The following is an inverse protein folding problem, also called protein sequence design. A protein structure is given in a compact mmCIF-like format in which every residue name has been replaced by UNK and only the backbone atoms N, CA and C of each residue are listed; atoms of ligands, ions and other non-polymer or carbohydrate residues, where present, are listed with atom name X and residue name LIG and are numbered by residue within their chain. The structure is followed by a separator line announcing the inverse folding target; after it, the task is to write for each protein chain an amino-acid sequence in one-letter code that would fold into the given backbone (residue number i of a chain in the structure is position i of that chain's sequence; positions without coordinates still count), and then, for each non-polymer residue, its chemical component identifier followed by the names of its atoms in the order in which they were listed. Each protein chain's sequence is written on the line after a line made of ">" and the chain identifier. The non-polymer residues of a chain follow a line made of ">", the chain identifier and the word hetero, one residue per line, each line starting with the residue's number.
data_IF_744426226992
#
_entry.id   IF_744426226992
#
_cell.length_a   1.000
_cell.length_b   1.000
_cell.length_c   1.000
_cell.angle_alpha   90.00
_cell.angle_beta   90.00
_cell.angle_gamma   90.00
#
_symmetry.space_group_name_H-M   'P 1'
#
loop_
_entity.id
_entity.type
_entity.pdbx_description
1 polymer ?
#
# COMPACT_ATOMS: atom_id res chain seq x y z
N UNK A 1 19.25 -0.69 13.47
CA UNK A 1 18.92 0.29 14.14
C UNK A 1 18.52 0.30 15.43
N UNK A 2 18.82 0.83 15.97
CA UNK A 2 18.54 0.93 17.79
C UNK A 2 16.60 1.44 17.69
N UNK A 3 15.65 0.44 18.40
CA UNK A 3 14.32 0.67 18.59
C UNK A 3 14.71 0.73 20.07
N UNK A 4 13.15 0.97 20.35
CA UNK A 4 13.01 0.65 21.86
C UNK A 4 10.89 -0.01 21.38
N UNK A 5 11.25 -1.12 21.99
CA UNK A 5 9.97 -2.12 21.81
C UNK A 5 8.83 -1.53 22.68
N UNK A 6 7.74 -1.36 22.51
CA UNK A 6 6.41 -1.44 23.82
C UNK A 6 5.01 -1.77 23.20
N UNK A 7 4.34 -2.40 23.95
CA UNK A 7 2.79 -2.33 23.47
C UNK A 7 1.85 -1.03 23.72
N UNK A 8 0.88 -1.05 22.75
CA UNK A 8 -0.47 -0.33 22.67
C UNK A 8 -1.56 -0.76 23.10
N UNK A 9 -2.38 -0.81 23.96
CA UNK A 9 -4.04 -1.49 23.90
C UNK A 9 -4.72 -0.29 23.38
N UNK A 10 -5.39 -0.67 22.59
CA UNK A 10 -6.42 0.03 21.57
C UNK A 10 -7.55 0.00 22.26
N UNK A 11 -8.86 1.06 21.93
CA UNK A 11 -10.43 0.81 22.34
C UNK A 11 -11.05 -0.08 22.69
N UNK A 12 -10.57 -1.31 21.31
CA UNK A 12 -11.10 -2.72 21.38
C UNK A 12 -10.81 -3.71 21.59
N UNK A 13 -9.88 -3.55 22.70
CA UNK A 13 -8.93 -4.57 23.52
C UNK A 13 -7.72 -4.67 22.74
N UNK A 14 -7.54 -4.96 21.09
CA UNK A 14 -6.68 -4.88 20.65
C UNK A 14 -5.23 -4.49 20.81
N UNK A 15 -3.83 -4.98 21.23
CA UNK A 15 -2.45 -5.20 21.58
C UNK A 15 -1.92 -4.98 20.28
N UNK A 16 -1.51 -3.87 19.78
CA UNK A 16 -0.17 -3.80 18.89
C UNK A 16 1.00 -3.07 19.47
N UNK A 17 2.34 -4.06 18.60
CA UNK A 17 3.77 -4.66 19.64
C UNK A 17 3.90 -2.94 18.71
N UNK A 18 4.73 -2.08 19.10
CA UNK A 18 5.43 -1.15 18.69
C UNK A 18 6.91 -1.26 18.20
N UNK A 19 7.89 -0.54 17.17
CA UNK A 19 9.31 -0.68 17.71
C UNK A 19 9.22 1.25 17.16
N UNK A 20 10.00 2.17 18.14
CA UNK A 20 10.02 3.49 18.22
C UNK A 20 11.23 3.76 17.81
N UNK A 21 11.32 4.28 16.72
CA UNK A 21 12.96 4.96 16.31
C UNK A 21 13.39 6.41 16.79
N UNK A 22 14.91 6.35 16.97
CA UNK A 22 15.14 8.17 17.43
C UNK A 22 14.49 8.86 16.44
N UNK A 23 13.94 8.69 15.84
CA UNK A 23 13.64 9.84 14.87
C UNK A 23 11.83 9.75 15.68
N UNK A 24 11.52 9.42 16.83
CA UNK A 24 9.97 9.30 17.22
C UNK A 24 8.87 8.78 15.96
N UNK A 25 9.53 7.95 15.16
CA UNK A 25 8.47 7.57 14.37
C UNK A 25 8.24 5.98 15.32
N UNK A 26 6.79 5.49 15.11
CA UNK A 26 6.71 4.16 15.40
C UNK A 26 6.27 3.34 14.34
N UNK A 27 6.81 2.00 14.13
CA UNK A 27 6.48 1.83 13.22
C UNK A 27 6.06 -0.17 14.00
N UNK A 28 5.26 -0.79 13.50
CA UNK A 28 5.05 -1.91 13.77
C UNK A 28 5.73 -2.64 14.29
N UNK A 29 5.98 -3.47 14.93
CA UNK A 29 7.57 -4.64 15.14
C UNK A 29 7.54 -5.64 14.28
N UNK A 30 6.89 -6.02 13.72
CA UNK A 30 6.72 -6.95 12.45
C UNK A 30 7.38 -6.19 11.13
N UNK A 31 7.09 -4.84 11.28
CA UNK A 31 7.76 -4.34 9.88
C UNK A 31 9.50 -4.35 9.25
N UNK A 32 9.16 -4.55 8.19
CA UNK A 32 10.20 -5.32 7.76
C UNK A 32 11.45 -3.93 8.09
N UNK A 33 13.05 -4.10 8.20
CA UNK A 33 13.83 -3.14 8.32
C UNK A 33 14.14 -2.66 7.01
N UNK A 34 13.68 -3.14 6.19
CA UNK A 34 14.33 -2.44 4.56
C UNK A 34 12.96 -1.56 4.31
N UNK A 35 11.87 -1.74 4.42
CA UNK A 35 10.41 -1.12 4.87
C UNK A 35 10.55 -0.05 5.01
N UNK A 36 10.89 -0.29 6.62
CA UNK A 36 11.50 1.09 7.10
C UNK A 36 12.29 2.05 6.79
N UNK A 37 13.38 1.48 6.89
CA UNK A 37 14.57 2.16 6.00
C UNK A 37 13.90 3.25 4.53
N UNK A 38 13.12 2.63 3.66
CA UNK A 38 12.72 3.16 2.52
C UNK A 38 11.50 4.53 3.32
N UNK A 39 10.79 3.94 3.87
CA UNK A 39 9.96 5.05 4.45
C UNK A 39 10.36 5.78 5.50
N UNK A 40 11.40 5.97 6.04
CA UNK A 40 12.43 7.44 6.47
C UNK A 40 12.62 7.80 5.71
N UNK A 41 13.20 7.28 4.50
CA UNK A 41 13.43 7.93 3.72
C UNK A 41 12.64 8.75 2.75
N UNK A 42 11.53 8.35 2.70
CA UNK A 42 10.47 8.98 1.76
C UNK A 42 10.22 10.08 2.65
N UNK A 43 10.12 9.93 3.44
CA UNK A 43 9.34 10.94 4.38
C UNK A 43 10.49 12.40 4.72
N UNK A 44 11.57 11.65 4.89
CA UNK A 44 12.44 13.24 4.42
C UNK A 44 12.61 13.56 3.22
N UNK A 45 12.73 13.12 2.34
CA UNK A 45 12.43 13.74 0.80
C UNK A 45 11.29 14.45 0.24
N UNK A 46 10.20 14.01 1.30
CA UNK A 46 8.62 14.42 0.65
C UNK A 46 8.13 14.11 -0.70
N UNK A 47 9.09 12.96 -1.41
CA UNK A 47 8.38 12.37 -2.60
C UNK A 47 7.28 11.87 -2.59
N UNK A 48 6.39 11.68 -3.81
CA UNK A 48 5.35 10.72 -3.83
C UNK A 48 5.87 9.75 -4.10
N UNK A 49 5.35 8.71 -3.72
CA UNK A 49 4.97 7.13 -3.82
C UNK A 49 3.93 6.48 -3.67
N UNK A 50 4.12 5.39 -4.40
CA UNK A 50 2.90 4.47 -4.49
C UNK A 50 3.35 3.32 -3.37
N UNK A 51 2.40 2.79 -2.73
CA UNK A 51 2.63 1.58 -1.53
C UNK A 51 1.43 0.20 -2.15
N UNK A 52 1.99 -0.96 -2.01
CA UNK A 52 1.01 -2.18 -2.11
C UNK A 52 1.41 -2.65 -0.97
N UNK A 53 -0.08 -3.27 -0.59
CA UNK A 53 -0.35 -4.26 0.68
C UNK A 53 -0.68 -5.29 0.19
N UNK A 54 -0.12 -6.44 0.92
CA UNK A 54 -0.43 -7.63 0.42
C UNK A 54 -0.10 -8.40 1.66
N UNK A 55 0.26 -10.21 1.74
CA UNK A 55 0.46 -11.04 2.48
C UNK A 55 2.59 -10.67 2.38
N UNK A 56 2.63 -10.66 3.24
CA UNK A 56 4.23 -10.50 3.60
C UNK A 56 4.87 -11.91 3.56
N UNK A 57 4.33 -13.10 3.49
CA UNK A 57 4.30 -14.32 3.55
C UNK A 57 4.36 -15.28 2.16
N UNK A 58 3.60 -14.53 1.53
CA UNK A 58 2.98 -14.86 -0.01
C UNK A 58 4.42 -13.94 -0.98
N UNK A 59 4.04 -12.97 -0.77
CA UNK A 59 3.79 -11.59 -1.43
C UNK A 59 3.17 -11.42 -2.43
N UNK A 60 1.71 -12.07 -2.17
CA UNK A 60 0.61 -11.62 -2.69
C UNK A 60 -0.39 -10.09 -2.28
N UNK A 61 -0.44 -9.20 -3.88
CA UNK A 61 -1.20 -8.23 -3.53
C UNK A 61 -2.81 -8.09 -3.18
N UNK A 62 -3.06 -7.39 -2.15
CA UNK A 62 -4.71 -7.09 -1.94
C UNK A 62 -5.36 -6.63 -2.75
N UNK A 63 -4.71 -5.58 -3.96
CA UNK A 63 -5.34 -5.01 -5.13
C UNK A 63 -6.06 -4.14 -4.82
N UNK A 64 -5.53 -3.16 -3.36
CA UNK A 64 -6.41 -2.26 -3.02
C UNK A 64 -6.34 -1.12 -4.21
N UNK A 65 -7.40 0.03 -4.23
CA UNK A 65 -7.17 1.06 -5.12
C UNK A 65 -7.41 2.64 -4.46
N UNK A 66 -7.73 2.11 -3.26
CA UNK A 66 -7.50 3.41 -2.66
C UNK A 66 -6.04 3.98 -1.29
N UNK A 67 -6.26 4.99 -1.10
CA UNK A 67 -4.90 5.28 0.05
C UNK A 67 -3.16 4.50 -0.13
N UNK A 68 -3.22 4.29 -1.29
CA UNK A 68 -1.61 3.68 -1.77
C UNK A 68 -1.26 4.97 -2.38
N UNK A 69 -1.33 6.02 -2.83
CA UNK A 69 -0.59 7.05 -3.34
C UNK A 69 -0.63 8.07 -2.71
N UNK A 70 0.69 8.81 -2.23
CA UNK A 70 0.83 9.88 -1.50
C UNK A 70 2.31 10.14 -1.05
N UNK A 71 2.32 11.43 -0.39
CA UNK A 71 4.06 11.30 0.50
C UNK A 71 3.71 10.77 1.66
N UNK A 72 5.04 10.11 2.42
CA UNK A 72 4.99 9.67 3.64
C UNK A 72 4.89 10.49 4.58
N UNK A 73 3.57 10.60 5.52
CA UNK A 73 4.06 11.37 6.68
C UNK A 73 4.07 10.76 7.78
N UNK A 74 3.87 11.81 9.02
CA UNK A 74 3.92 11.03 10.16
C UNK A 74 2.76 12.25 11.26
N UNK A 75 2.16 10.87 12.34
CA UNK A 75 0.72 11.47 12.70
C UNK A 75 1.82 12.13 13.77
N UNK A 76 0.46 12.78 14.42
CA UNK A 76 1.05 13.62 15.30
C UNK A 76 0.22 13.45 17.07
N UNK A 77 -0.16 12.27 17.09
CA UNK A 77 -0.47 11.46 17.99
C UNK A 77 0.21 11.21 19.26
N UNK A 78 -0.04 10.24 20.07
CA UNK A 78 0.42 10.21 21.02
C UNK A 78 1.76 9.12 20.65
N UNK A 79 1.36 8.22 19.90
CA UNK A 79 1.72 7.45 18.64
C UNK A 79 1.91 7.72 17.61
N UNK A 80 3.50 8.12 17.70
CA UNK A 80 3.83 8.72 15.96
C UNK A 80 4.06 7.81 14.69
N UNK A 81 2.96 7.54 14.33
CA UNK A 81 3.13 6.21 13.40
C UNK A 81 3.22 6.76 11.71
N UNK A 82 3.64 6.31 10.80
CA UNK A 82 3.96 6.85 9.05
C UNK A 82 2.67 6.84 8.63
N UNK A 83 2.09 7.65 8.17
CA UNK A 83 1.10 8.02 7.15
C UNK A 83 1.03 8.03 5.90
N UNK A 84 0.31 7.53 4.79
CA UNK A 84 0.21 8.18 3.33
C UNK A 84 -0.52 9.25 3.46
N UNK A 85 0.09 10.30 3.17
CA UNK A 85 -0.67 12.05 2.52
C UNK A 85 -1.02 12.24 0.98
N UNK A 86 -2.63 11.98 0.77
CA UNK A 86 -2.52 12.40 -0.51
C UNK A 86 -2.58 13.52 -0.90
N UNK A 87 -2.16 13.66 -2.27
CA UNK A 87 -1.31 15.12 -2.90
C UNK A 87 -2.29 16.07 -2.61
N UNK A 88 -1.62 17.52 -2.12
CA UNK A 88 -2.30 18.98 -1.36
C UNK A 88 -2.65 18.60 -0.01
N UNK A 89 -3.41 17.67 0.73
CA UNK A 89 -3.98 17.08 1.83
C UNK A 89 -2.97 17.07 2.86
N UNK A 90 -3.61 17.78 4.01
CA UNK A 90 -2.76 17.62 5.24
C UNK A 90 -2.60 16.85 6.45
N UNK A 91 -3.10 16.07 6.32
CA UNK A 91 -3.73 14.70 7.08
C UNK A 91 -3.78 13.53 5.88
N UNK A 92 -3.72 12.08 5.92
CA UNK A 92 -4.55 10.80 5.66
C UNK A 92 -4.09 9.59 6.83
N UNK A 93 -4.47 8.34 5.91
CA UNK A 93 -4.75 7.11 7.03
C UNK A 93 -3.32 6.82 7.27
N UNK A 94 -3.40 5.83 8.35
CA UNK A 94 -1.87 4.93 8.83
C UNK A 94 -1.88 3.89 8.17
N UNK A 95 -0.26 4.09 7.76
CA UNK A 95 0.01 3.05 6.61
C UNK A 95 -0.09 1.45 8.09
N UNK A 96 -0.29 0.65 6.77
CA UNK A 96 -0.29 -0.68 7.25
C UNK A 96 0.92 -1.40 7.10
N UNK A 97 1.80 -0.96 8.12
CA UNK A 97 3.40 -0.69 7.57
C UNK A 97 3.99 -1.98 7.17
N UNK A 98 3.38 -3.05 8.09
CA UNK A 98 4.01 -4.69 8.17
C UNK A 98 3.35 -5.27 7.15
N UNK A 99 2.08 -4.82 6.32
CA UNK A 99 1.76 -5.34 5.52
C UNK A 99 1.86 -4.57 3.92
N UNK A 100 3.18 -3.72 4.02
CA UNK A 100 3.84 -3.30 2.42
C UNK A 100 4.76 -4.48 1.77
N UNK A 101 4.38 -4.99 0.51
CA UNK A 101 4.73 -5.67 -0.26
C UNK A 101 5.53 -5.20 -1.22
N UNK A 102 5.59 -3.68 -1.39
CA UNK A 102 6.26 -3.27 -2.44
C UNK A 102 5.75 -1.46 -2.35
N UNK A 103 6.68 -0.74 -2.52
CA UNK A 103 7.07 0.81 -2.67
C UNK A 103 7.52 1.44 -3.90
N UNK A 104 6.70 1.77 -4.88
CA UNK A 104 7.43 2.54 -6.34
C UNK A 104 7.39 3.69 -5.73
N UNK A 105 8.37 4.94 -6.21
CA UNK A 105 8.39 6.14 -6.56
C UNK A 105 8.13 6.40 -8.31
N UNK A 106 7.88 7.62 -8.66
CA UNK A 106 7.32 7.58 -9.67
C UNK A 106 8.47 7.36 -11.15
N UNK A 107 10.05 7.17 -10.67
CA UNK A 107 10.73 6.75 -11.84
C UNK A 107 11.58 5.16 -11.43
N UNK A 108 11.06 4.84 -9.84
CA UNK A 108 11.63 3.40 -9.68
C UNK A 108 11.07 2.64 -8.63
N UNK A 109 11.16 1.25 -8.39
CA UNK A 109 10.79 0.50 -7.37
C UNK A 109 11.69 0.63 -6.18
N UNK A 110 11.08 1.29 -5.57
CA UNK A 110 12.04 1.44 -3.99
C UNK A 110 11.95 0.41 -3.09
N UNK A 111 11.25 -0.35 -3.07
CA UNK A 111 11.00 -1.61 -2.09
C UNK A 111 10.21 -2.87 -3.10
N UNK A 112 10.57 -4.37 -3.66
CA UNK A 112 9.77 -5.37 -3.91
C UNK A 112 10.13 -6.50 -2.73
N UNK A 113 9.01 -7.13 -2.09
CA UNK A 113 9.16 -8.52 -1.58
C UNK A 113 9.17 -9.33 -2.55
N UNK A 114 10.34 -10.23 -2.44
CA UNK A 114 11.07 -11.13 -3.46
C UNK A 114 10.02 -11.85 -4.32
N UNK A 115 9.10 -12.40 -3.58
CA UNK A 115 7.75 -13.32 -3.81
C UNK A 115 6.63 -12.29 -4.93
N UNK A 116 7.12 -11.11 -5.06
CA UNK A 116 5.61 -9.79 -5.14
C UNK A 116 5.02 -10.51 -6.41
N UNK A 117 3.66 -10.53 -6.30
CA UNK A 117 2.85 -10.66 -7.37
C UNK A 117 1.49 -10.51 -7.48
N UNK A 118 1.02 -9.49 -8.12
CA UNK A 118 -0.20 -9.35 -8.60
C UNK A 118 -1.19 -10.36 -8.80
N UNK A 119 -0.91 -11.18 -10.07
CA UNK A 119 -1.46 -12.41 -10.36
C UNK A 119 -1.72 -12.04 -11.98
N UNK A 120 -2.39 -13.11 -12.27
CA UNK A 120 -3.00 -13.06 -13.60
C UNK A 120 -3.88 -12.65 -14.12
N UNK A 121 -3.84 -11.47 -14.96
CA UNK A 121 -5.37 -10.42 -14.95
C UNK A 121 -5.37 -10.87 -16.10
N UNK A 122 -7.13 -10.71 -16.64
CA UNK A 122 -7.82 -11.17 -17.65
C UNK A 122 -8.77 -10.37 -17.77
N UNK A 123 -9.00 -9.54 -18.99
CA UNK A 123 -10.41 -8.86 -19.30
C UNK A 123 -11.15 -9.58 -20.74
N UNK A 124 -12.40 -9.95 -20.02
CA UNK A 124 -13.42 -10.34 -20.99
C UNK A 124 -14.54 -9.80 -20.92
N UNK A 125 -15.24 -9.79 -21.81
CA UNK A 125 -16.72 -9.32 -22.45
C UNK A 125 -17.65 -10.45 -21.86
N UNK A 126 -18.59 -9.95 -20.83
CA UNK A 126 -19.73 -10.67 -20.15
C UNK A 126 -20.80 -10.40 -20.54
N UNK A 127 -21.81 -10.85 -20.40
CA UNK A 127 -23.71 -10.83 -20.43
C UNK A 127 -24.36 -9.35 -20.11
N UNK A 128 -23.51 -8.89 -18.85
CA UNK A 128 -24.27 -7.89 -18.22
C UNK A 128 -24.58 -6.69 -19.04
N UNK A 129 -25.52 -6.08 -19.57
CA UNK A 129 -25.71 -4.84 -20.13
C UNK A 129 -25.03 -3.89 -19.81
N UNK A 130 -25.21 -3.30 -18.55
CA UNK A 130 -24.34 -2.02 -18.01
C UNK A 130 -23.08 -2.31 -17.62
N UNK A 131 -22.98 -3.31 -17.45
CA UNK A 131 -21.34 -3.66 -16.71
C UNK A 131 -20.63 -4.80 -17.74
N UNK A 132 -20.05 -4.69 -18.79
CA UNK A 132 -20.19 -5.87 -19.59
C UNK A 132 -18.57 -6.15 -19.41
N UNK A 133 -17.57 -5.50 -19.14
CA UNK A 133 -16.15 -5.71 -19.64
C UNK A 133 -15.89 -6.47 -18.29
N UNK A 134 -15.14 -7.74 -17.58
CA UNK A 134 -15.16 -8.71 -16.83
C UNK A 134 -13.89 -8.26 -16.83
N UNK A 135 -12.98 -7.90 -15.32
CA UNK A 135 -11.61 -7.94 -14.99
C UNK A 135 -11.75 -9.31 -14.24
N UNK A 136 -11.18 -10.30 -14.46
CA UNK A 136 -10.27 -11.65 -13.50
C UNK A 136 -8.86 -11.64 -13.37
N UNK A 137 -8.56 -12.05 -11.59
CA UNK A 137 -7.39 -11.81 -11.25
C UNK A 137 -7.33 -13.60 -10.70
N UNK A 138 -6.35 -14.31 -11.38
CA UNK A 138 -6.47 -15.56 -11.14
C UNK A 138 -7.19 -16.36 -11.32
N UNK A 139 -7.90 -16.07 -12.11
CA UNK A 139 -9.63 -16.57 -12.78
C UNK A 139 -10.56 -16.27 -11.95
N UNK A 140 -10.58 -15.44 -11.00
CA UNK A 140 -11.36 -14.68 -10.27
C UNK A 140 -11.80 -13.43 -10.53
N UNK A 141 -13.36 -13.46 -11.00
CA UNK A 141 -13.44 -12.41 -10.98
C UNK A 141 -13.75 -11.29 -9.92
N UNK A 142 -13.11 -10.21 -10.19
CA UNK A 142 -12.63 -9.16 -9.55
C UNK A 142 -13.38 -7.91 -9.40
N UNK A 143 -13.32 -7.13 -10.79
CA UNK A 143 -14.48 -6.01 -10.81
C UNK A 143 -15.15 -6.00 -12.40
N UNK A 144 -16.14 -5.38 -12.78
CA UNK A 144 -16.81 -4.58 -13.84
C UNK A 144 -16.64 -3.51 -14.19
N UNK A 145 -16.45 -3.21 -15.26
CA UNK A 145 -16.71 -1.90 -16.08
C UNK A 145 -17.85 -1.55 -16.90
N UNK A 146 -17.96 -0.39 -17.13
CA UNK A 146 -19.25 -0.25 -18.46
C UNK A 146 -18.42 0.41 -19.78
N UNK A 147 -17.03 0.36 -19.59
CA UNK A 147 -15.97 0.91 -20.77
C UNK A 147 -15.17 0.02 -20.90
N UNK A 148 -14.41 -0.64 -21.72
CA UNK A 148 -13.12 -1.05 -22.03
C UNK A 148 -12.00 -0.54 -21.56
N UNK A 149 -12.11 0.63 -21.73
CA UNK A 149 -10.93 1.60 -21.18
C UNK A 149 -10.42 1.40 -19.87
N UNK A 150 -11.89 1.88 -19.32
CA UNK A 150 -11.94 1.68 -17.41
C UNK A 150 -11.38 0.75 -17.63
N UNK A 151 -11.95 -0.19 -17.72
CA UNK A 151 -11.04 -1.80 -17.14
C UNK A 151 -9.60 -1.86 -17.62
N UNK A 152 -9.42 -1.49 -19.06
CA UNK A 152 -7.92 -1.61 -19.15
C UNK A 152 -6.87 -0.46 -17.98
N UNK A 153 -7.56 0.57 -17.63
CA UNK A 153 -7.10 1.75 -16.78
C UNK A 153 -6.42 0.95 -15.53
N UNK A 154 -7.85 -0.05 -15.06
CA UNK A 154 -7.65 -0.16 -13.70
C UNK A 154 -6.82 -1.44 -13.41
N UNK A 155 -6.60 -2.13 -14.47
CA UNK A 155 -5.56 -3.32 -14.71
C UNK A 155 -4.71 -2.82 -14.85
N UNK A 156 -4.12 -1.82 -15.57
CA UNK A 156 -2.91 -1.47 -15.68
C UNK A 156 -2.29 -0.83 -13.98
N UNK A 157 -3.09 -0.24 -13.45
CA UNK A 157 -3.15 0.46 -12.14
C UNK A 157 -2.93 -0.67 -11.13
N UNK A 158 -3.81 -1.40 -11.07
CA UNK A 158 -3.72 -2.73 -10.38
C UNK A 158 -2.31 -3.79 -10.17
N UNK A 159 -1.99 -3.71 -11.73
CA UNK A 159 -0.57 -4.64 -12.12
C UNK A 159 0.62 -3.45 -11.84
N UNK A 160 0.54 -1.91 -11.16
CA UNK A 160 1.43 -0.92 -11.27
C UNK A 160 2.13 -0.65 -13.02
N UNK A 161 1.70 -0.80 -13.51
CA UNK A 161 2.37 -0.48 -14.76
C UNK A 161 1.54 1.15 -15.01
N UNK A 162 1.21 1.92 -14.20
CA UNK A 162 0.62 3.51 -13.75
C UNK A 162 0.85 3.64 -12.43
N UNK A 163 1.39 4.85 -12.18
CA UNK A 163 1.61 5.55 -11.20
C UNK A 163 0.36 5.88 -10.33
N UNK A 164 -0.88 6.20 -10.74
CA UNK A 164 -2.18 6.76 -10.38
C UNK A 164 -3.20 6.35 -11.21
N UNK A 165 -4.26 6.81 -11.07
CA UNK A 165 -5.30 6.92 -12.02
C UNK A 165 -6.08 8.24 -11.71
#
# INVERSE_FOLDING_TARGET
>A
MKKELFESKLSNDNIIKYARLASGTCYHQETPDQVVRVLESCMKSGQIVRVFYGDTKTGQSWHDEFDMVGRIGRSTGSIKIPLIVPDRDSGGPGLLDHCIIRIDSRESTLYQHKKFRVGEMTLSKGDDAKWPWEVFIDSVLHARFALNAEAVKFMDFIQGNVFAI
#
